data_IF_521562912394
#
_entry.id   IF_521562912394
#
_cell.length_a   1.000
_cell.length_b   1.000
_cell.length_c   1.000
_cell.angle_alpha   90.00
_cell.angle_beta   90.00
_cell.angle_gamma   90.00
#
_symmetry.space_group_name_H-M   'P 1'
#
loop_
_entity.id
_entity.type
_entity.pdbx_description
1 polymer ?
#
# COMPACT_ATOMS: atom_id res chain seq x y z
N UNK A 1 -11.86 66.40 39.52
CA UNK A 1 -10.84 65.89 38.78
C UNK A 1 -10.60 64.19 39.49
N UNK A 2 -11.33 63.21 39.09
CA UNK A 2 -11.76 62.15 39.80
C UNK A 2 -10.27 61.14 39.15
N UNK A 3 -9.41 60.57 39.91
CA UNK A 3 -7.79 59.60 39.70
C UNK A 3 -8.53 58.30 39.52
N UNK A 4 -9.00 57.59 38.36
CA UNK A 4 -9.66 56.30 38.26
C UNK A 4 -7.86 55.81 38.80
N UNK A 5 -7.78 54.80 39.44
CA UNK A 5 -6.96 54.13 40.32
C UNK A 5 -7.09 53.07 39.53
N UNK A 6 -6.94 52.26 38.77
CA UNK A 6 -6.97 50.82 38.13
C UNK A 6 -6.03 49.63 39.08
N UNK A 7 -6.91 49.01 39.39
CA UNK A 7 -6.48 48.19 40.34
C UNK A 7 -5.19 47.42 39.45
N UNK A 8 -3.57 46.97 40.01
CA UNK A 8 -2.62 46.23 39.71
C UNK A 8 -3.19 44.79 39.25
N UNK A 9 -2.59 44.91 38.06
CA UNK A 9 -3.09 43.43 37.55
C UNK A 9 -2.45 42.15 38.12
N UNK A 10 -3.47 41.04 38.83
CA UNK A 10 -2.97 40.38 39.91
C UNK A 10 -2.69 39.11 39.09
N UNK A 11 -2.42 39.25 37.70
CA UNK A 11 -1.77 38.07 36.90
C UNK A 11 -0.33 37.25 37.23
N UNK A 12 -0.07 36.19 37.33
CA UNK A 12 1.06 35.72 37.49
C UNK A 12 2.25 36.37 36.20
N UNK A 13 3.34 36.71 36.81
CA UNK A 13 4.37 37.52 35.98
C UNK A 13 5.08 36.78 34.95
N UNK A 14 4.84 37.15 33.30
CA UNK A 14 5.19 35.92 32.34
C UNK A 14 6.49 36.22 32.51
N UNK A 15 7.25 36.62 33.58
CA UNK A 15 9.13 36.63 33.07
C UNK A 15 9.26 36.25 34.21
N UNK A 16 8.50 35.40 35.21
CA UNK A 16 9.17 34.45 36.54
C UNK A 16 9.57 33.16 35.95
N UNK A 17 10.87 32.95 36.15
CA UNK A 17 11.90 31.96 35.97
C UNK A 17 11.17 30.16 36.49
N UNK A 18 10.21 30.36 37.59
CA UNK A 18 9.66 29.02 37.78
C UNK A 18 7.95 29.19 37.02
N UNK A 19 7.08 29.88 36.34
CA UNK A 19 6.61 29.94 35.58
C UNK A 19 7.07 29.36 34.01
N UNK A 20 8.45 29.49 33.68
CA UNK A 20 8.56 29.21 32.37
C UNK A 20 9.16 28.50 32.37
N UNK A 21 9.95 27.62 33.07
CA UNK A 21 10.35 26.15 33.74
C UNK A 21 9.48 25.24 33.66
N UNK A 22 7.82 25.54 33.93
CA UNK A 22 6.81 24.43 34.33
C UNK A 22 6.01 24.73 32.92
N UNK A 23 6.10 25.94 31.71
CA UNK A 23 5.58 25.86 30.81
C UNK A 23 6.60 24.78 29.70
N UNK A 24 7.62 24.73 29.94
CA UNK A 24 8.61 24.10 29.33
C UNK A 24 8.85 22.40 29.04
N UNK A 25 8.16 22.32 30.84
CA UNK A 25 8.23 20.67 31.01
C UNK A 25 6.19 20.18 30.26
N UNK A 26 5.95 21.38 30.62
CA UNK A 26 4.45 20.94 29.97
C UNK A 26 4.48 20.66 28.50
N UNK A 27 5.38 21.79 27.94
CA UNK A 27 5.44 21.64 26.43
C UNK A 27 6.22 20.44 26.03
N UNK A 28 7.08 20.08 26.71
CA UNK A 28 8.06 18.53 26.33
C UNK A 28 7.07 17.52 26.51
N UNK A 29 6.31 17.49 27.68
CA UNK A 29 5.61 16.72 27.75
C UNK A 29 4.33 16.15 26.63
N UNK A 30 3.93 17.29 26.21
CA UNK A 30 2.56 17.44 25.04
C UNK A 30 3.61 16.89 23.84
N UNK A 31 4.08 17.59 23.49
CA UNK A 31 5.33 17.02 22.49
C UNK A 31 5.70 15.56 22.27
N UNK A 32 6.36 15.26 23.49
CA UNK A 32 5.89 13.40 23.55
C UNK A 32 5.09 12.90 23.31
N UNK A 33 4.08 13.47 23.81
CA UNK A 33 2.41 12.80 23.33
C UNK A 33 2.47 12.89 22.13
N UNK A 34 1.89 14.01 21.68
CA UNK A 34 2.06 13.66 20.15
C UNK A 34 3.26 13.24 18.92
N UNK A 35 4.37 12.96 19.33
CA UNK A 35 4.56 11.93 18.73
C UNK A 35 4.27 10.70 18.94
N UNK A 36 4.24 10.39 20.25
CA UNK A 36 3.88 8.78 20.39
C UNK A 36 2.59 8.89 19.70
N UNK A 37 1.81 9.58 19.59
CA UNK A 37 0.16 9.37 18.94
C UNK A 37 0.27 9.52 17.68
N UNK A 38 1.85 9.95 16.98
CA UNK A 38 1.64 9.71 14.80
C UNK A 38 2.19 8.63 15.38
N UNK A 39 3.82 7.87 16.44
CA UNK A 39 4.19 6.77 15.72
C UNK A 39 3.49 5.32 16.41
N UNK A 40 2.41 5.62 16.78
CA UNK A 40 1.58 4.09 16.70
C UNK A 40 1.03 4.06 15.72
N UNK A 41 -0.14 4.90 14.95
CA UNK A 41 -0.59 4.54 14.29
C UNK A 41 0.27 4.36 12.44
N UNK A 42 1.38 4.91 12.98
CA UNK A 42 2.45 4.55 11.63
C UNK A 42 2.78 2.70 12.05
N UNK A 43 3.03 2.47 13.04
CA UNK A 43 3.52 1.33 13.27
C UNK A 43 2.64 0.42 13.23
N UNK A 44 1.60 0.37 13.26
CA UNK A 44 0.48 -0.21 13.69
C UNK A 44 -0.40 -0.60 11.98
N UNK A 45 -0.49 0.33 11.31
CA UNK A 45 -0.65 0.34 9.55
C UNK A 45 1.04 -0.94 9.21
N UNK A 46 2.17 -0.20 9.35
CA UNK A 46 3.23 -1.27 9.03
C UNK A 46 3.34 -2.67 9.19
N UNK A 47 2.63 -3.25 10.48
CA UNK A 47 2.45 -4.37 10.84
C UNK A 47 0.91 -5.11 10.11
N UNK A 48 0.26 -4.42 10.01
CA UNK A 48 -1.58 -4.12 8.98
C UNK A 48 -0.92 -4.98 8.02
N UNK A 49 -0.02 -4.55 6.79
CA UNK A 49 0.42 -5.12 5.29
C UNK A 49 1.89 -6.07 5.54
N UNK A 50 1.95 -6.91 6.15
CA UNK A 50 2.83 -7.71 5.96
C UNK A 50 3.43 -7.65 3.97
N UNK A 51 4.60 -7.57 3.65
CA UNK A 51 5.49 -7.41 2.76
C UNK A 51 5.96 -9.17 2.78
N UNK A 52 5.99 -9.90 2.08
CA UNK A 52 6.41 -11.11 2.19
C UNK A 52 6.71 -11.61 0.47
N UNK A 53 8.36 -12.15 0.84
CA UNK A 53 8.97 -12.21 -0.60
C UNK A 53 8.84 -14.13 -0.58
N UNK A 54 9.09 -14.44 -1.68
CA UNK A 54 9.38 -15.98 -2.13
C UNK A 54 10.08 -16.05 -3.25
N UNK A 55 11.37 -16.57 -3.30
CA UNK A 55 12.40 -17.05 -4.45
C UNK A 55 11.52 -17.77 -5.85
N UNK A 56 10.90 -18.73 -4.90
CA UNK A 56 10.74 -19.72 -6.04
C UNK A 56 8.71 -19.54 -5.71
N UNK A 57 8.13 -20.02 -6.71
CA UNK A 57 6.64 -20.59 -6.31
C UNK A 57 6.45 -21.68 -5.13
N UNK A 58 7.40 -22.64 -5.33
CA UNK A 58 7.36 -23.81 -4.30
C UNK A 58 7.93 -23.88 -2.70
N UNK A 59 8.44 -22.20 -2.79
CA UNK A 59 8.30 -21.75 -1.34
C UNK A 59 6.99 -21.27 -1.22
N UNK A 60 6.60 -20.25 -1.88
CA UNK A 60 5.26 -19.66 -1.83
C UNK A 60 4.04 -21.04 -0.85
N UNK A 61 3.98 -22.22 -1.69
CA UNK A 61 3.24 -23.40 -1.63
C UNK A 61 3.86 -23.39 0.15
N UNK A 62 5.12 -23.92 0.15
CA UNK A 62 5.73 -24.70 1.19
C UNK A 62 5.22 -23.53 2.47
N UNK A 63 5.30 -22.49 2.37
CA UNK A 63 4.59 -21.41 3.22
C UNK A 63 2.46 -21.28 3.07
N UNK A 64 2.42 -22.33 2.78
CA UNK A 64 0.54 -22.07 2.53
C UNK A 64 0.37 -20.49 1.83
N UNK A 65 1.34 -19.86 1.23
CA UNK A 65 0.78 -18.54 1.12
C UNK A 65 -0.61 -18.61 -0.13
N UNK A 66 -0.58 -19.55 -1.26
CA UNK A 66 -1.22 -19.99 -2.14
C UNK A 66 -3.03 -20.07 -1.31
N UNK A 67 -2.77 -21.09 -0.78
CA UNK A 67 -3.96 -21.57 0.30
C UNK A 67 -4.63 -20.86 1.08
N UNK A 68 -3.81 -19.92 1.88
CA UNK A 68 -4.54 -18.47 2.65
C UNK A 68 -5.07 -17.27 1.54
N UNK A 69 -4.51 -18.00 0.38
CA UNK A 69 -5.01 -16.53 -1.17
C UNK A 69 -4.11 -15.14 -0.82
N UNK A 70 -2.76 -15.18 -0.44
CA UNK A 70 -1.67 -14.42 -0.33
C UNK A 70 -1.39 -14.04 -1.89
N UNK A 71 -1.06 -15.45 -2.20
CA UNK A 71 -0.50 -15.54 -3.55
C UNK A 71 -1.50 -16.15 -5.01
N UNK A 72 -1.84 -15.38 -5.44
CA UNK A 72 -2.80 -15.75 -6.59
C UNK A 72 -2.47 -17.48 -7.14
N UNK A 73 -3.55 -18.28 -7.43
CA UNK A 73 -3.81 -19.54 -7.84
C UNK A 73 -3.18 -19.86 -9.08
N UNK A 74 -3.23 -18.47 -9.93
CA UNK A 74 -3.16 -18.88 -11.36
C UNK A 74 -1.44 -18.36 -11.85
N UNK A 75 -0.88 -18.22 -10.40
CA UNK A 75 0.65 -17.81 -10.88
C UNK A 75 1.62 -19.35 -11.22
N UNK A 76 2.54 -19.74 -11.81
CA UNK A 76 3.02 -20.67 -12.54
C UNK A 76 4.23 -21.27 -11.74
N UNK A 77 3.81 -22.89 -11.38
CA UNK A 77 5.07 -23.42 -10.34
C UNK A 77 6.03 -22.89 -10.92
N UNK A 78 6.60 -22.24 -11.74
CA UNK A 78 8.43 -21.94 -12.49
C UNK A 78 8.07 -20.72 -12.31
N UNK A 79 7.33 -19.70 -11.57
CA UNK A 79 7.63 -18.39 -11.56
C UNK A 79 8.49 -18.09 -10.10
N UNK A 80 9.05 -17.39 -10.09
CA UNK A 80 10.46 -16.64 -9.60
C UNK A 80 10.10 -14.98 -9.06
N UNK A 81 10.87 -14.61 -7.71
CA UNK A 81 10.80 -13.75 -7.29
C UNK A 81 9.52 -13.01 -6.88
N UNK A 82 8.51 -13.58 -6.01
CA UNK A 82 7.14 -13.26 -6.27
C UNK A 82 7.31 -12.80 -4.89
N UNK A 83 7.29 -11.31 -4.74
CA UNK A 83 6.42 -10.77 -3.88
C UNK A 83 4.99 -10.22 -3.41
N UNK A 84 4.60 -10.73 -2.49
CA UNK A 84 3.60 -10.11 -2.28
C UNK A 84 3.08 -9.75 -0.95
N UNK A 85 2.01 -8.33 -1.11
CA UNK A 85 1.49 -7.55 0.02
C UNK A 85 -0.13 -7.90 0.20
N UNK A 86 -0.29 -8.06 1.14
CA UNK A 86 -2.17 -8.23 1.79
C UNK A 86 -2.30 -7.11 2.71
N UNK A 87 -3.35 -6.12 1.98
CA UNK A 87 -3.41 -5.45 3.22
C UNK A 87 -5.13 -5.80 3.92
N UNK A 88 -5.11 -6.52 5.23
CA UNK A 88 -5.99 -7.09 5.55
C UNK A 88 -6.96 -6.17 5.96
N UNK A 89 -7.02 -4.93 6.17
CA UNK A 89 -8.34 -4.39 6.62
C UNK A 89 -9.19 -4.21 5.22
N UNK A 90 -8.33 -3.62 4.02
CA UNK A 90 -9.58 -4.00 2.74
C UNK A 90 -9.31 -4.73 1.95
N UNK A 91 -8.48 -5.75 2.18
CA UNK A 91 -8.77 -7.44 1.53
C UNK A 91 -8.19 -6.97 -0.05
N UNK A 92 -7.16 -6.24 -0.10
CA UNK A 92 -6.35 -5.57 -0.79
C UNK A 92 -5.35 -6.40 -1.32
N UNK A 93 -4.94 -6.75 -2.15
CA UNK A 93 -3.51 -8.09 -2.31
C UNK A 93 -2.94 -6.99 -3.94
N UNK A 94 -1.48 -7.10 -3.78
CA UNK A 94 -0.74 -6.56 -4.66
C UNK A 94 0.48 -8.24 -4.60
N UNK A 95 0.59 -7.95 -5.69
CA UNK A 95 1.70 -9.10 -6.28
C UNK A 95 2.67 -9.09 -7.34
N UNK A 96 4.03 -9.34 -7.18
CA UNK A 96 4.95 -9.20 -8.43
C UNK A 96 5.74 -10.29 -8.39
N UNK A 97 5.78 -10.80 -9.79
CA UNK A 97 6.53 -12.37 -10.26
C UNK A 97 6.95 -11.95 -11.38
N UNK A 98 8.25 -12.82 -11.59
CA UNK A 98 8.95 -13.27 -12.54
C UNK A 98 8.44 -14.53 -12.87
N UNK A 99 8.26 -14.53 -14.78
CA UNK A 99 7.62 -15.86 -15.56
C UNK A 99 8.32 -15.96 -16.35
N UNK A 100 8.50 -17.20 -17.23
CA UNK A 100 8.86 -17.58 -18.88
C UNK A 100 7.84 -16.94 -19.90
N UNK A 101 8.01 -16.83 -20.98
CA UNK A 101 7.34 -16.26 -21.76
C UNK A 101 6.34 -17.62 -21.99
N UNK A 102 6.91 -18.84 -22.00
CA UNK A 102 6.51 -20.19 -22.39
C UNK A 102 4.99 -20.16 -21.34
N UNK A 103 4.79 -19.56 -20.37
CA UNK A 103 4.24 -19.71 -18.93
C UNK A 103 2.63 -18.47 -19.47
N UNK A 104 2.97 -17.50 -20.15
CA UNK A 104 1.93 -16.48 -20.83
C UNK A 104 0.39 -17.05 -21.23
N UNK A 105 0.34 -17.65 -21.77
CA UNK A 105 -1.20 -18.44 -21.88
C UNK A 105 -1.81 -18.87 -21.10
N UNK A 106 -0.77 -19.44 -20.06
CA UNK A 106 -1.59 -20.36 -19.28
C UNK A 106 -1.38 -19.78 -18.11
N UNK A 107 -0.79 -18.36 -17.39
CA UNK A 107 -1.16 -17.40 -16.81
C UNK A 107 -2.47 -16.56 -17.46
N UNK A 108 -2.75 -15.66 -18.58
CA UNK A 108 -3.82 -15.43 -18.85
C UNK A 108 -4.90 -16.36 -19.21
N UNK A 109 -5.01 -17.07 -19.18
CA UNK A 109 -5.98 -18.13 -19.62
C UNK A 109 -7.58 -17.80 -18.74
N UNK A 110 -8.08 -17.53 -19.72
CA UNK A 110 -9.83 -16.79 -18.75
C UNK A 110 -9.97 -15.31 -18.48
N UNK A 111 -8.77 -14.82 -18.61
CA UNK A 111 -8.75 -13.53 -18.32
C UNK A 111 -8.96 -12.63 -19.85
N UNK A 112 -9.33 -11.80 -19.61
CA UNK A 112 -9.83 -10.55 -20.93
C UNK A 112 -8.77 -9.32 -20.89
N UNK A 113 -8.16 -9.77 -21.88
CA UNK A 113 -6.81 -8.39 -22.58
C UNK A 113 -7.60 -7.09 -22.55
N UNK A 114 -7.46 -6.12 -22.17
CA UNK A 114 -8.24 -4.55 -21.99
C UNK A 114 -7.50 -4.05 -22.96
N UNK A 115 -8.59 -3.45 -24.21
CA UNK A 115 -8.06 -2.28 -24.96
C UNK A 115 -7.67 -1.10 -24.15
N UNK A 116 -6.41 -0.08 -24.53
CA UNK A 116 -5.98 1.08 -24.31
C UNK A 116 -7.02 1.73 -23.49
N UNK A 117 -8.05 1.77 -24.43
CA UNK A 117 -9.16 3.17 -23.18
C UNK A 117 -9.83 1.87 -22.35
N UNK A 118 -9.68 1.31 -22.17
CA UNK A 118 -10.56 1.06 -20.89
C UNK A 118 -9.27 0.26 -19.87
N UNK A 119 -7.71 0.71 -20.30
CA UNK A 119 -6.72 0.09 -19.30
C UNK A 119 -6.77 1.82 -18.55
N UNK A 120 -6.87 2.86 -18.94
CA UNK A 120 -6.88 4.55 -18.69
C UNK A 120 -7.64 4.27 -17.54
N UNK A 121 -8.96 3.36 -17.67
CA UNK A 121 -10.05 3.88 -16.40
C UNK A 121 -9.91 2.93 -15.06
N UNK A 122 -8.63 2.29 -15.61
CA UNK A 122 -8.50 1.06 -14.04
C UNK A 122 -7.76 1.88 -13.12
N UNK A 123 -8.11 1.70 -12.02
CA UNK A 123 -8.26 1.82 -10.96
C UNK A 123 -6.88 1.50 -9.70
N UNK A 124 -5.70 1.98 -10.05
CA UNK A 124 -4.59 0.83 -9.22
C UNK A 124 -4.47 1.72 -8.02
N UNK A 125 -4.91 0.83 -7.39
CA UNK A 125 -4.98 1.60 -5.19
C UNK A 125 -3.44 1.56 -4.98
N UNK A 126 -3.16 2.21 -4.07
CA UNK A 126 -1.94 2.36 -3.61
C UNK A 126 -1.68 1.41 -2.66
N UNK A 127 -0.42 0.84 -3.06
CA UNK A 127 0.22 0.09 -2.44
C UNK A 127 0.48 0.09 -1.21
N UNK A 128 0.62 1.09 -0.71
CA UNK A 128 1.72 1.97 -0.04
C UNK A 128 2.74 2.24 -0.18
N UNK A 129 4.28 2.24 0.47
CA UNK A 129 5.76 2.82 -0.10
C UNK A 129 5.66 1.25 -0.40
N UNK A 130 5.93 0.68 -1.70
CA UNK A 130 6.69 -0.41 -2.12
C UNK A 130 7.61 -0.37 -3.74
N UNK A 131 8.61 -0.25 -3.22
CA UNK A 131 9.70 0.38 -4.23
C UNK A 131 9.13 -0.89 -5.40
N UNK A 132 8.84 -2.42 -5.33
CA UNK A 132 9.04 -3.42 -6.11
C UNK A 132 7.96 -3.28 -7.17
N UNK A 133 6.70 -2.65 -6.73
CA UNK A 133 5.24 -2.28 -7.40
C UNK A 133 5.26 -1.24 -8.00
N UNK A 134 5.62 -0.56 -8.98
CA UNK A 134 5.83 0.20 -9.96
C UNK A 134 4.74 1.11 -10.09
N UNK A 135 3.34 -0.20 -10.77
CA UNK A 135 2.17 0.24 -11.19
C UNK A 135 1.00 1.00 -10.28
N UNK A 136 0.79 2.40 -11.23
CA UNK A 136 -0.13 3.36 -10.61
C UNK A 136 -0.82 3.34 -11.60
N UNK A 137 -1.90 4.03 -11.51
CA UNK A 137 -3.16 4.53 -12.66
C UNK A 137 -2.02 5.25 -13.59
N UNK A 138 -1.57 6.39 -13.16
CA UNK A 138 -0.68 7.24 -14.25
C UNK A 138 0.05 6.61 -14.72
N UNK A 139 1.18 5.30 -14.14
CA UNK A 139 1.58 4.46 -15.16
C UNK A 139 1.04 3.59 -16.46
N UNK A 140 -0.63 3.70 -16.32
CA UNK A 140 -1.29 2.29 -17.32
C UNK A 140 -1.49 3.49 -18.12
N UNK A 141 -1.69 4.85 -17.78
CA UNK A 141 -2.77 5.60 -18.60
C UNK A 141 -1.63 6.96 -19.47
N UNK A 142 -0.19 6.58 -18.72
CA UNK A 142 0.84 7.40 -19.86
C UNK A 142 1.47 6.64 -20.72
N UNK A 143 2.46 7.57 -21.75
CA UNK A 143 3.24 6.90 -22.07
C UNK A 143 3.88 5.60 -22.57
N UNK A 144 4.45 5.53 -20.71
CA UNK A 144 5.43 4.40 -20.11
C UNK A 144 4.42 3.24 -20.17
N UNK A 145 2.97 3.36 -19.95
CA UNK A 145 1.86 1.80 -20.57
C UNK A 145 1.95 1.76 -21.28
N UNK A 146 2.09 1.95 -22.39
CA UNK A 146 2.09 1.58 -24.06
C UNK A 146 1.95 -0.03 -24.33
N UNK A 147 3.45 -0.21 -23.34
CA UNK A 147 3.85 -1.65 -23.42
C UNK A 147 3.62 -3.18 -22.91
N UNK A 148 2.59 -2.10 -21.62
CA UNK A 148 2.32 -3.11 -20.81
C UNK A 148 0.87 -3.77 -21.04
N UNK A 149 1.03 -5.21 -21.24
CA UNK A 149 -0.21 -5.79 -20.92
C UNK A 149 -1.17 -6.07 -20.20
N UNK A 150 -2.69 -5.30 -20.09
CA UNK A 150 -3.36 -5.70 -18.76
C UNK A 150 -4.57 -6.33 -19.25
N UNK A 151 -4.63 -7.13 -18.19
CA UNK A 151 -5.79 -7.83 -17.90
C UNK A 151 -6.50 -8.10 -16.91
N UNK A 152 -8.00 -8.37 -17.52
CA UNK A 152 -9.09 -8.40 -16.22
C UNK A 152 -9.35 -9.45 -16.11
N UNK A 153 -9.32 -9.93 -14.84
CA UNK A 153 -9.59 -11.66 -14.11
C UNK A 153 -11.01 -10.99 -13.26
N UNK A 154 -11.91 -11.47 -14.15
CA UNK A 154 -13.72 -10.76 -13.81
C UNK A 154 -13.87 -11.52 -12.82
N UNK A 155 -13.99 -13.26 -12.43
CA UNK A 155 -14.41 -13.18 -11.10
C UNK A 155 -13.66 -14.11 -10.68
N UNK A 156 -14.43 -14.97 -8.90
CA UNK A 156 -13.43 -15.60 -8.49
C UNK A 156 -12.71 -15.58 -7.23
N UNK A 157 -11.72 -15.94 -6.39
CA UNK A 157 -10.47 -15.37 -5.21
C UNK A 157 -9.99 -14.30 -5.80
N UNK A 158 -9.02 -14.76 -7.10
CA UNK A 158 -8.23 -13.46 -7.57
C UNK A 158 -9.03 -12.58 -8.65
N UNK A 159 -10.14 -12.39 -8.24
CA UNK A 159 -10.53 -11.16 -8.98
C UNK A 159 -9.57 -10.04 -9.30
N UNK A 160 -9.70 -9.10 -10.25
CA UNK A 160 -8.46 -8.35 -9.62
C UNK A 160 -7.88 -8.14 -11.57
N UNK A 161 -6.70 -7.57 -11.93
CA UNK A 161 -6.30 -7.17 -12.85
C UNK A 161 -4.59 -8.02 -12.79
N UNK A 162 -4.09 -7.71 -13.89
CA UNK A 162 -2.83 -8.38 -14.38
C UNK A 162 -1.97 -7.33 -15.19
N UNK A 163 -1.25 -6.58 -14.67
CA UNK A 163 -0.66 -6.13 -15.74
C UNK A 163 1.18 -6.97 -16.02
N UNK A 164 1.43 -7.26 -17.41
CA UNK A 164 2.61 -8.30 -18.08
C UNK A 164 3.03 -7.57 -18.66
N UNK A 165 4.58 -6.96 -18.37
CA UNK A 165 5.51 -6.58 -19.13
C UNK A 165 6.36 -7.24 -19.90
N UNK A 166 6.53 -7.90 -21.17
CA UNK A 166 6.81 -8.99 -21.91
C UNK A 166 7.98 -8.48 -22.58
N UNK A 167 8.47 -7.21 -22.10
CA UNK A 167 10.06 -7.15 -22.09
C UNK A 167 10.77 -7.45 -21.01
N UNK A 168 10.65 -7.44 -19.49
CA UNK A 168 11.14 -7.45 -18.38
C UNK A 168 10.51 -9.07 -17.94
N UNK A 169 9.76 -9.85 -17.82
CA UNK A 169 9.00 -10.82 -17.88
C UNK A 169 8.61 -10.84 -16.40
N UNK A 170 7.89 -9.31 -15.94
CA UNK A 170 7.92 -9.13 -14.71
C UNK A 170 5.87 -8.88 -15.05
N UNK A 171 5.32 -10.09 -14.08
CA UNK A 171 4.13 -9.65 -14.09
C UNK A 171 3.85 -9.13 -12.91
N UNK A 172 2.45 -7.99 -12.68
CA UNK A 172 1.91 -7.27 -11.35
C UNK A 172 0.06 -7.56 -11.53
N UNK A 173 0.15 -8.02 -10.07
CA UNK A 173 -1.57 -8.66 -9.63
C UNK A 173 -2.04 -7.52 -8.69
N UNK A 174 -2.84 -6.88 -8.90
CA UNK A 174 -3.53 -6.25 -7.90
C UNK A 174 -5.24 -7.04 -8.16
N UNK A 175 -5.55 -6.91 -6.78
CA UNK A 175 -7.04 -7.78 -6.53
C UNK A 175 -8.12 -6.06 -6.37
N UNK A 176 -9.38 -6.12 -6.52
CA UNK A 176 -10.06 -5.27 -6.53
C UNK A 176 -10.66 -5.34 -5.27
N UNK A 177 -10.94 -3.98 -4.68
CA UNK A 177 -11.19 -3.89 -3.25
C UNK A 177 -12.95 -4.94 -3.31
N UNK A 178 -13.08 -5.49 -2.38
CA UNK A 178 -14.23 -6.24 -1.82
C UNK A 178 -15.40 -5.30 -1.72
N UNK A 179 -16.23 -5.62 -2.77
CA UNK A 179 -17.90 -4.55 -2.42
C UNK A 179 -18.31 -4.45 -1.51
N UNK A 180 -18.20 -3.30 -0.51
CA UNK A 180 -18.84 -3.15 0.79
C UNK A 180 -20.33 -3.02 0.62
N UNK A 181 -20.75 -4.42 0.79
CA UNK A 181 -22.13 -4.69 0.88
C UNK A 181 -23.09 -3.89 1.64
#
# INVERSE_FOLDING_TARGET
MTDTEFPPATGPDPYDPAVRRKNVKTLAIVAVLLAIMIAIPMTVRRFQQPETFYGTHAEAVTAQAVERGDVPRFIPATATEIHARNNRDSGQRFVRFTFADADLPAITRGMRLLPHAEVEKVLVPAPGYTEWFPITSRTLSGTQGGYLQVYEIPAGPDRGYLAVDPRTHYAYFWSRPAARG
#
